data_IF_215533458040
#
_entry.id   IF_215533458040
#
_cell.length_a   1.000
_cell.length_b   1.000
_cell.length_c   1.000
_cell.angle_alpha   90.00
_cell.angle_beta   90.00
_cell.angle_gamma   90.00
#
_symmetry.space_group_name_H-M   'P 1'
#
loop_
_entity.id
_entity.type
_entity.pdbx_description
1 polymer ?
#
# COMPACT_ATOMS: atom_id res chain seq x y z
N UNK A 1 11.70 0.02 18.26
CA UNK A 1 11.33 0.07 19.44
C UNK A 1 12.97 -1.49 19.45
N UNK A 2 13.53 -2.22 20.56
CA UNK A 2 14.55 -3.34 20.36
C UNK A 2 13.10 -4.77 20.22
N UNK A 3 11.55 -4.58 20.23
CA UNK A 3 10.89 -5.42 20.27
C UNK A 3 10.53 -5.65 18.53
N UNK A 4 10.48 -4.73 17.81
CA UNK A 4 10.31 -4.72 16.27
C UNK A 4 8.78 -4.98 16.35
N UNK A 5 8.19 -4.36 17.33
CA UNK A 5 6.53 -4.78 16.86
C UNK A 5 5.88 -3.33 16.45
N UNK A 6 6.78 -2.21 15.87
CA UNK A 6 6.41 -1.02 14.65
C UNK A 6 6.21 -1.72 13.43
N UNK A 7 4.75 -1.57 12.79
CA UNK A 7 4.14 -1.37 11.44
C UNK A 7 3.22 -0.59 11.29
N UNK A 8 2.78 -0.62 9.98
CA UNK A 8 1.65 0.28 9.22
C UNK A 8 0.56 -1.36 9.71
N UNK A 9 -0.60 -0.56 9.85
CA UNK A 9 -1.99 -1.45 9.65
C UNK A 9 -2.44 -1.04 8.46
N UNK A 10 -2.61 -0.15 8.19
CA UNK A 10 -3.54 0.34 6.89
C UNK A 10 -2.71 1.39 6.33
N UNK A 11 -2.66 1.49 5.16
CA UNK A 11 -2.18 2.26 3.73
C UNK A 11 -3.18 2.49 2.80
N UNK A 12 -3.01 3.68 1.92
CA UNK A 12 -3.59 3.54 0.78
C UNK A 12 -2.20 3.23 -0.50
N UNK A 13 -2.73 2.95 -1.77
CA UNK A 13 -1.82 3.32 -2.96
C UNK A 13 -2.13 4.61 -3.55
N UNK A 14 -0.94 5.33 -4.00
CA UNK A 14 -1.11 6.43 -5.16
C UNK A 14 0.00 5.77 -6.29
N UNK A 15 -1.09 6.23 -7.17
CA UNK A 15 -0.17 5.85 -8.45
C UNK A 15 0.35 6.81 -9.79
N UNK A 16 0.94 6.60 -10.28
CA UNK A 16 1.14 7.62 -11.50
C UNK A 16 1.89 6.79 -12.67
N UNK A 17 1.95 7.75 -14.07
CA UNK A 17 2.62 7.11 -15.08
C UNK A 17 3.74 7.74 -15.27
N UNK A 18 3.76 8.70 -15.25
CA UNK A 18 5.09 10.01 -15.33
C UNK A 18 5.36 10.53 -13.90
N UNK A 19 6.68 11.03 -13.96
CA UNK A 19 7.08 11.89 -12.88
C UNK A 19 6.41 13.43 -12.86
N UNK A 20 6.13 13.90 -12.02
CA UNK A 20 5.36 15.55 -11.90
C UNK A 20 3.79 15.17 -12.05
N UNK A 21 3.39 14.26 -12.29
CA UNK A 21 1.62 14.47 -12.85
C UNK A 21 1.11 14.47 -11.45
N UNK A 22 0.00 14.30 -11.06
CA UNK A 22 -1.27 14.23 -10.12
C UNK A 22 -0.95 12.84 -10.45
N UNK A 23 -1.34 12.31 -8.60
CA UNK A 23 -1.15 10.84 -8.27
C UNK A 23 -2.13 10.31 -7.05
N UNK A 24 -3.09 9.65 -8.23
CA UNK A 24 -4.41 9.39 -7.56
C UNK A 24 -4.61 8.21 -6.70
N UNK A 25 -5.03 8.11 -5.89
CA UNK A 25 -5.54 7.03 -5.49
C UNK A 25 -6.36 5.83 -5.79
N UNK A 26 -5.80 4.68 -5.63
CA UNK A 26 -5.99 3.30 -6.48
C UNK A 26 -7.63 3.47 -5.64
N UNK A 27 -8.67 3.13 -6.14
CA UNK A 27 -9.70 2.97 -6.66
C UNK A 27 -10.74 1.52 -6.91
N UNK A 28 -11.34 0.75 -6.41
CA UNK A 28 -11.81 -0.13 -6.64
C UNK A 28 -12.59 -0.43 -7.67
N UNK A 29 -13.91 -0.79 -8.07
CA UNK A 29 -14.44 -1.52 -9.65
C UNK A 29 -16.16 -0.41 -9.24
N UNK A 30 -16.23 0.17 -8.27
CA UNK A 30 -17.23 0.66 -7.80
C UNK A 30 -16.72 2.64 -7.67
N UNK A 31 -15.26 2.52 -7.89
CA UNK A 31 -14.70 4.12 -8.02
C UNK A 31 -14.76 4.60 -6.43
N UNK A 32 -14.49 3.74 -5.32
CA UNK A 32 -14.47 3.76 -3.47
C UNK A 32 -12.59 3.88 -3.89
N UNK A 33 -12.19 4.68 -3.22
CA UNK A 33 -11.01 4.70 -2.54
C UNK A 33 -10.80 3.65 -1.86
N UNK A 34 -9.67 2.67 -1.91
CA UNK A 34 -9.52 1.17 -1.05
C UNK A 34 -8.37 1.70 0.10
N UNK A 35 -8.46 1.45 0.85
CA UNK A 35 -7.93 0.68 2.44
C UNK A 35 -7.08 -0.49 2.28
N UNK A 36 -6.26 -0.65 2.57
CA UNK A 36 -5.43 -1.93 2.84
C UNK A 36 -4.77 -2.42 3.86
N UNK A 37 -5.63 -3.18 4.80
CA UNK A 37 -5.81 -3.57 5.82
C UNK A 37 -4.84 -4.52 6.21
N UNK A 38 -3.64 -4.47 7.15
CA UNK A 38 -3.05 -6.10 7.41
C UNK A 38 -3.68 -6.73 8.11
N UNK A 39 -3.43 -7.99 8.42
CA UNK A 39 -3.38 -8.79 9.54
C UNK A 39 -2.78 -9.13 9.61
N UNK A 40 -2.66 -9.93 11.11
CA UNK A 40 -1.35 -10.29 11.95
C UNK A 40 -0.16 -9.42 12.72
N UNK A 41 1.08 -10.13 12.90
CA UNK A 41 1.78 -9.51 13.42
C UNK A 41 2.92 -8.35 12.45
N UNK A 42 4.15 -8.50 13.02
CA UNK A 42 5.12 -7.28 12.49
C UNK A 42 6.35 -8.24 11.19
N UNK A 43 6.27 -9.68 11.36
CA UNK A 43 6.16 -10.35 10.48
C UNK A 43 5.81 -11.63 9.57
N UNK A 44 4.41 -11.26 9.89
CA UNK A 44 3.12 -11.36 9.14
C UNK A 44 3.16 -11.21 7.50
N UNK A 45 3.33 -11.63 6.54
CA UNK A 45 3.25 -11.11 5.00
C UNK A 45 1.52 -11.68 4.47
N UNK A 46 1.41 -9.99 4.82
CA UNK A 46 -0.38 -9.57 3.72
C UNK A 46 0.12 -9.72 2.68
N UNK A 47 -0.91 -10.30 1.32
CA UNK A 47 -1.24 -10.00 0.08
C UNK A 47 -2.22 -9.03 -0.13
N UNK A 48 -2.17 -8.48 -0.98
CA UNK A 48 -3.48 -7.58 -1.32
C UNK A 48 -3.36 -7.26 -2.84
N UNK A 49 -3.90 -8.26 -3.40
CA UNK A 49 -4.13 -8.31 -4.88
C UNK A 49 -5.50 -7.07 -5.19
N UNK A 50 -4.60 -6.59 -6.32
CA UNK A 50 -5.36 -5.10 -6.68
C UNK A 50 -6.48 -5.80 -7.96
N UNK A 51 -8.10 -5.80 -7.61
CA UNK A 51 -8.84 -6.35 -8.03
C UNK A 51 -9.22 -5.32 -9.40
N UNK A 52 -8.84 -4.37 -9.74
CA UNK A 52 -8.74 -3.60 -10.71
C UNK A 52 -7.06 -3.06 -11.05
N UNK A 53 -6.91 -3.93 -12.38
CA UNK A 53 -5.57 -3.88 -13.02
C UNK A 53 -5.13 -2.51 -12.91
N UNK A 54 -3.73 -2.11 -13.08
CA UNK A 54 -3.55 -0.57 -12.93
C UNK A 54 -1.59 -0.58 -13.81
N UNK A 55 -1.81 0.37 -14.85
CA UNK A 55 -0.59 0.24 -15.27
C UNK A 55 0.07 1.77 -14.53
N UNK A 56 0.93 1.56 -13.86
CA UNK A 56 1.49 2.84 -13.20
C UNK A 56 3.61 2.30 -13.64
N UNK A 57 3.94 3.38 -13.52
CA UNK A 57 5.37 3.41 -13.40
C UNK A 57 5.78 4.07 -11.94
N UNK A 58 5.35 4.47 -11.18
CA UNK A 58 5.55 5.21 -9.60
C UNK A 58 4.21 4.95 -9.09
N UNK A 59 4.75 3.91 -7.55
CA UNK A 59 3.63 3.70 -6.84
C UNK A 59 3.98 4.31 -5.25
N UNK A 60 3.22 5.05 -5.12
CA UNK A 60 3.36 5.47 -3.15
C UNK A 60 2.77 4.55 -2.43
N UNK A 61 3.26 4.27 -1.40
CA UNK A 61 2.01 3.56 0.17
C UNK A 61 1.99 4.61 0.48
N UNK A 62 0.98 4.90 1.10
CA UNK A 62 0.64 6.11 2.07
C UNK A 62 0.07 5.49 3.16
N UNK A 63 0.99 5.67 4.36
CA UNK A 63 0.43 5.07 6.23
C UNK A 63 -0.81 5.75 6.44
N UNK A 64 -1.73 5.26 6.42
CA UNK A 64 -3.07 6.11 7.29
C UNK A 64 -3.17 5.72 8.52
N UNK A 65 -2.72 4.27 9.10
CA UNK A 65 -2.86 3.66 10.91
C UNK A 65 -1.60 2.92 11.14
N UNK A 66 -1.29 3.06 12.30
CA UNK A 66 0.02 2.71 12.45
C UNK A 66 0.21 1.97 13.96
N UNK A 67 0.70 1.12 14.39
CA UNK A 67 1.43 0.63 15.49
C UNK A 67 2.73 1.07 16.02
N UNK A 68 2.82 1.41 17.05
CA UNK A 68 4.55 2.38 17.60
C UNK A 68 4.78 3.68 16.82
N UNK A 69 5.46 2.94 15.74
CA UNK A 69 5.77 3.74 14.30
C UNK A 69 5.73 3.27 12.62
N UNK A 70 5.64 4.27 11.99
CA UNK A 70 5.32 3.80 10.71
C UNK A 70 6.43 3.22 9.91
N UNK A 71 6.36 1.61 10.11
CA UNK A 71 7.29 0.78 9.26
C UNK A 71 6.61 -0.08 8.62
N UNK A 72 6.94 0.10 7.40
CA UNK A 72 6.55 -0.58 6.12
C UNK A 72 8.03 -1.48 5.31
N UNK A 73 7.52 -2.90 4.83
CA UNK A 73 8.24 -3.35 4.17
C UNK A 73 7.21 -4.30 2.86
N UNK A 74 7.88 -3.93 1.85
CA UNK A 74 6.78 -4.04 1.12
C UNK A 74 7.28 -4.51 -0.47
N UNK A 75 6.47 -5.66 -1.16
CA UNK A 75 7.10 -6.32 -2.46
C UNK A 75 5.75 -5.52 -3.55
N UNK A 76 6.43 -5.60 -4.76
CA UNK A 76 5.11 -4.96 -5.68
C UNK A 76 5.11 -6.39 -6.81
N UNK A 77 4.14 -6.97 -7.23
CA UNK A 77 3.97 -8.28 -8.37
C UNK A 77 3.58 -7.66 -9.57
N UNK A 78 3.85 -7.77 -10.77
CA UNK A 78 3.23 -7.60 -11.51
C UNK A 78 3.78 -8.34 -12.93
N UNK A 79 3.63 -7.68 -14.53
CA UNK A 79 3.95 -8.30 -15.50
C UNK A 79 4.57 -7.06 -16.19
N UNK A 80 5.31 -7.13 -17.18
CA UNK A 80 5.78 -6.22 -18.15
C UNK A 80 5.51 -5.98 -19.27
#
# INVERSE_FOLDING_TARGET
DISGNQRVIEFKLALSKSYGEVWPTYKDANDLEVKFRREGGSNTINQHPLGVPVYARYIRFLPVTWKALICLRVEVYGSV
#
